data_IF_102264600825
#
_entry.id   IF_102264600825
#
_cell.length_a   1.000
_cell.length_b   1.000
_cell.length_c   1.000
_cell.angle_alpha   90.00
_cell.angle_beta   90.00
_cell.angle_gamma   90.00
#
_symmetry.space_group_name_H-M   'P 1'
#
loop_
_entity.id
_entity.type
_entity.pdbx_description
1 polymer ?
#
# COMPACT_ATOMS: atom_id res chain seq x y z
N UNK A 1 33.93 -24.37 2.20
CA UNK A 1 33.70 -24.44 3.39
C UNK A 1 32.12 -24.21 4.48
N UNK A 2 31.93 -25.34 5.21
CA UNK A 2 30.18 -25.25 5.57
C UNK A 2 30.12 -24.39 6.84
N UNK A 3 29.18 -23.84 7.24
CA UNK A 3 28.18 -22.88 7.86
C UNK A 3 27.01 -23.38 8.33
N UNK A 4 26.54 -23.57 9.60
CA UNK A 4 25.33 -24.21 9.78
C UNK A 4 23.96 -23.51 9.73
N UNK A 5 23.18 -24.13 8.86
CA UNK A 5 21.67 -23.84 9.20
C UNK A 5 21.11 -24.19 10.11
N UNK A 6 21.70 -23.85 11.77
CA UNK A 6 21.36 -24.02 12.59
C UNK A 6 19.84 -23.13 13.11
N UNK A 7 19.40 -22.65 12.32
CA UNK A 7 18.55 -21.79 12.48
C UNK A 7 17.06 -22.52 13.38
N UNK A 8 16.70 -22.64 14.76
CA UNK A 8 15.63 -23.32 15.00
C UNK A 8 14.52 -22.44 14.60
N UNK A 9 13.51 -23.67 14.37
CA UNK A 9 12.14 -23.19 13.81
C UNK A 9 11.34 -22.88 14.59
N UNK A 10 11.37 -21.28 14.71
CA UNK A 10 10.50 -20.74 15.73
C UNK A 10 9.24 -20.47 15.04
N UNK A 11 8.14 -20.40 15.88
CA UNK A 11 6.94 -19.95 15.09
C UNK A 11 6.87 -18.09 15.10
N UNK A 12 5.97 -17.51 14.74
CA UNK A 12 6.01 -16.47 14.72
C UNK A 12 5.48 -15.51 16.17
N UNK A 13 4.34 -16.36 16.50
CA UNK A 13 4.32 -15.61 17.84
C UNK A 13 5.50 -15.91 19.07
N UNK A 14 6.13 -17.13 18.69
CA UNK A 14 6.93 -16.84 20.33
C UNK A 14 8.71 -15.76 19.53
N UNK A 15 8.87 -15.81 18.03
CA UNK A 15 9.50 -14.69 17.73
C UNK A 15 9.05 -12.84 18.40
N UNK A 16 8.11 -12.77 18.13
CA UNK A 16 7.43 -11.67 18.96
C UNK A 16 7.19 -11.62 20.49
N UNK A 17 7.09 -12.39 20.94
CA UNK A 17 6.99 -12.95 22.84
C UNK A 17 8.55 -12.47 22.90
N UNK A 18 9.84 -12.87 22.36
CA UNK A 18 11.17 -12.85 22.32
C UNK A 18 11.55 -11.90 22.12
N UNK A 19 10.96 -10.80 21.26
CA UNK A 19 11.70 -9.31 20.77
C UNK A 19 10.73 -8.20 21.80
N UNK A 20 9.49 -8.24 22.08
CA UNK A 20 8.67 -7.83 23.64
C UNK A 20 9.57 -8.12 24.71
N UNK A 21 10.28 -9.28 25.10
CA UNK A 21 10.81 -9.63 26.11
C UNK A 21 11.84 -8.73 26.26
N UNK A 22 12.39 -8.41 24.80
CA UNK A 22 14.00 -8.06 24.66
C UNK A 22 14.89 -9.24 25.10
N UNK A 23 14.76 -10.20 24.52
CA UNK A 23 15.72 -11.45 23.84
C UNK A 23 16.00 -10.60 22.72
N UNK A 24 17.43 -11.84 22.58
CA UNK A 24 18.35 -11.76 21.35
C UNK A 24 17.54 -12.86 20.42
N UNK A 25 17.27 -11.94 19.27
CA UNK A 25 16.47 -12.51 18.06
C UNK A 25 17.26 -12.42 16.78
N UNK A 26 18.39 -11.83 16.92
CA UNK A 26 19.19 -11.66 15.76
C UNK A 26 20.03 -13.27 15.01
N UNK A 27 19.97 -13.83 15.97
CA UNK A 27 20.07 -15.04 15.23
C UNK A 27 19.19 -16.06 14.59
N UNK A 28 18.21 -15.16 14.53
CA UNK A 28 16.64 -15.59 13.71
C UNK A 28 16.44 -15.21 12.45
N UNK A 29 17.48 -13.93 12.48
CA UNK A 29 17.01 -12.91 11.18
C UNK A 29 18.35 -12.76 10.50
N UNK A 30 17.92 -12.90 9.06
CA UNK A 30 18.94 -13.04 7.83
C UNK A 30 19.53 -11.27 7.82
N UNK A 31 20.64 -11.56 8.17
CA UNK A 31 21.53 -9.94 8.39
C UNK A 31 21.92 -9.85 6.80
N UNK A 32 22.11 -10.75 6.27
CA UNK A 32 23.05 -10.81 4.73
C UNK A 32 22.19 -10.51 3.54
N UNK A 33 20.62 -10.92 3.62
CA UNK A 33 19.85 -10.09 2.57
C UNK A 33 18.94 -9.87 3.33
N UNK A 34 18.84 -8.46 3.87
CA UNK A 34 17.96 -7.84 4.81
C UNK A 34 16.85 -7.72 3.19
N UNK A 35 15.49 -8.56 3.24
CA UNK A 35 14.89 -7.70 2.43
C UNK A 35 14.09 -6.53 2.68
N UNK A 36 14.87 -5.50 2.19
CA UNK A 36 13.73 -4.48 3.03
C UNK A 36 12.41 -3.92 1.97
N UNK A 37 11.26 -4.27 2.41
CA UNK A 37 9.96 -3.44 1.82
C UNK A 37 9.89 -2.23 1.25
N UNK A 38 10.88 -1.55 0.99
CA UNK A 38 10.37 -0.24 0.11
C UNK A 38 9.71 -0.68 -1.08
N UNK A 39 8.50 -0.81 -1.01
CA UNK A 39 7.51 -0.39 -2.07
C UNK A 39 7.41 0.29 -2.25
N UNK A 40 7.90 1.63 -3.11
CA UNK A 40 7.61 2.74 -3.19
C UNK A 40 6.22 2.34 -3.86
N UNK A 41 4.97 2.82 -3.62
CA UNK A 41 3.85 2.82 -4.32
C UNK A 41 4.30 3.23 -6.04
N UNK A 42 3.82 2.07 -7.01
CA UNK A 42 3.87 2.30 -8.26
C UNK A 42 3.07 3.25 -8.91
N UNK A 43 3.35 4.22 -8.15
CA UNK A 43 2.21 5.25 -8.49
C UNK A 43 2.19 5.63 -9.91
N UNK A 44 1.73 5.26 -11.08
CA UNK A 44 1.66 5.58 -12.31
C UNK A 44 0.97 6.67 -12.37
N UNK A 45 1.53 7.28 -13.09
CA UNK A 45 1.15 9.23 -13.75
C UNK A 45 0.92 8.66 -14.88
N UNK A 46 -0.31 9.24 -15.52
CA UNK A 46 -1.23 9.44 -16.09
C UNK A 46 -1.73 10.75 -17.24
N UNK A 47 -1.66 11.46 -18.28
CA UNK A 47 -1.70 12.66 -18.66
C UNK A 47 -3.39 12.43 -19.68
N UNK A 48 -3.84 13.40 -18.97
CA UNK A 48 -5.44 13.07 -19.88
C UNK A 48 -6.06 14.37 -20.31
N UNK A 49 -6.67 14.54 -21.37
CA UNK A 49 -6.81 15.77 -21.95
C UNK A 49 -8.90 15.60 -21.81
N UNK A 50 -9.68 16.85 -20.88
CA UNK A 50 -10.68 16.75 -20.55
C UNK A 50 -10.97 18.31 -21.43
N UNK A 51 -12.65 18.24 -21.74
CA UNK A 51 -13.24 19.87 -21.79
C UNK A 51 -13.08 20.87 -20.85
N UNK A 52 -13.33 21.88 -21.01
CA UNK A 52 -12.79 23.04 -20.14
C UNK A 52 -13.92 22.90 -18.90
N UNK A 53 -14.90 22.97 -19.43
CA UNK A 53 -16.04 22.60 -18.42
C UNK A 53 -16.10 21.85 -17.45
N UNK A 54 -15.24 20.46 -17.51
CA UNK A 54 -15.17 19.36 -16.83
C UNK A 54 -13.70 20.14 -15.67
N UNK A 55 -13.04 20.51 -16.30
CA UNK A 55 -12.04 21.04 -15.74
C UNK A 55 -12.47 22.32 -14.47
N UNK A 56 -13.05 22.80 -14.84
CA UNK A 56 -14.36 24.12 -14.01
C UNK A 56 -14.81 23.45 -13.01
N UNK A 57 -15.75 22.33 -13.24
CA UNK A 57 -16.49 21.89 -12.34
C UNK A 57 -15.73 20.85 -11.25
N UNK A 58 -14.83 20.36 -11.40
CA UNK A 58 -13.29 19.80 -10.81
C UNK A 58 -13.05 20.77 -9.77
N UNK A 59 -12.82 22.22 -10.75
CA UNK A 59 -12.36 22.71 -9.38
C UNK A 59 -13.16 23.94 -8.58
N UNK A 60 -14.17 23.58 -9.20
CA UNK A 60 -15.23 24.30 -7.83
C UNK A 60 -15.07 23.04 -6.31
N UNK A 61 -15.35 22.06 -6.81
CA UNK A 61 -15.62 21.15 -6.29
C UNK A 61 -14.07 20.68 -5.62
N UNK A 62 -13.27 21.17 -5.75
CA UNK A 62 -11.94 20.98 -4.84
C UNK A 62 -11.81 22.27 -4.56
N UNK A 63 -12.59 23.17 -4.09
CA UNK A 63 -12.23 24.57 -3.60
C UNK A 63 -13.30 24.19 -2.59
N UNK A 64 -14.75 23.61 -2.94
CA UNK A 64 -15.66 23.58 -1.54
C UNK A 64 -14.92 22.45 -0.48
N UNK A 65 -14.02 21.24 -1.14
CA UNK A 65 -13.56 19.89 0.02
C UNK A 65 -12.44 20.64 0.20
N UNK A 66 -11.71 22.19 0.02
CA UNK A 66 -10.58 22.02 0.51
C UNK A 66 -9.17 21.85 0.03
N UNK A 67 -9.40 20.73 -0.96
CA UNK A 67 -8.48 19.71 -1.74
C UNK A 67 -7.69 20.55 -3.00
N UNK A 68 -6.78 19.32 -3.42
CA UNK A 68 -6.50 19.24 -4.67
C UNK A 68 -7.40 18.76 -6.02
N UNK A 69 -7.55 19.27 -7.12
CA UNK A 69 -8.31 18.74 -8.12
C UNK A 69 -7.84 17.21 -8.44
N UNK A 70 -6.61 17.11 -8.18
CA UNK A 70 -6.08 14.96 -8.48
C UNK A 70 -6.63 14.51 -7.54
N UNK A 71 -6.60 15.13 -5.60
CA UNK A 71 -7.21 14.39 -5.01
C UNK A 71 -8.83 14.09 -5.30
N UNK A 72 -9.68 15.02 -5.78
CA UNK A 72 -10.95 15.01 -6.24
C UNK A 72 -11.25 13.92 -7.05
N UNK A 73 -10.26 13.68 -8.66
CA UNK A 73 -10.19 12.94 -9.55
C UNK A 73 -10.21 11.26 -8.70
N UNK A 74 -8.52 11.94 -8.00
CA UNK A 74 -8.63 10.05 -7.44
C UNK A 74 -9.49 9.65 -6.68
N UNK A 75 -10.14 10.45 -5.92
CA UNK A 75 -11.04 9.97 -4.91
C UNK A 75 -12.71 9.46 -5.77
N UNK A 76 -13.18 10.16 -6.98
CA UNK A 76 -14.05 9.45 -7.71
C UNK A 76 -13.81 8.56 -8.48
N UNK A 77 -12.63 8.53 -9.01
CA UNK A 77 -12.25 7.38 -9.68
C UNK A 77 -11.93 5.66 -9.14
N UNK A 78 -11.16 5.81 -7.60
CA UNK A 78 -11.46 4.83 -6.58
C UNK A 78 -12.73 4.77 -6.44
N UNK A 79 -13.95 5.39 -5.85
CA UNK A 79 -15.30 5.26 -5.35
C UNK A 79 -16.41 4.37 -6.71
N UNK A 80 -15.63 4.93 -8.01
CA UNK A 80 -16.39 4.58 -8.86
C UNK A 80 -15.93 2.86 -9.45
N UNK A 81 -14.78 2.56 -9.42
CA UNK A 81 -14.06 1.42 -9.22
C UNK A 81 -14.38 -0.06 -8.25
N UNK A 82 -14.94 0.88 -7.26
CA UNK A 82 -14.89 -0.16 -6.06
C UNK A 82 -16.34 -0.50 -6.07
N UNK A 83 -17.54 0.58 -6.39
CA UNK A 83 -18.83 0.58 -6.74
C UNK A 83 -19.25 -0.52 -8.11
N UNK A 84 -18.06 -0.81 -9.08
CA UNK A 84 -18.18 -1.42 -10.18
C UNK A 84 -17.79 -2.84 -9.41
N UNK A 85 -17.06 -2.97 -8.71
CA UNK A 85 -16.37 -4.36 -8.21
C UNK A 85 -17.36 -5.07 -7.26
N UNK A 86 -18.12 -4.24 -6.25
CA UNK A 86 -19.18 -4.36 -5.58
C UNK A 86 -20.24 -5.03 -6.19
N UNK A 87 -20.85 -4.32 -7.40
CA UNK A 87 -21.74 -5.14 -8.61
C UNK A 87 -21.25 -6.17 -8.90
N UNK A 88 -20.27 -6.66 -10.03
CA UNK A 88 -19.88 -7.41 -10.23
C UNK A 88 -20.04 -8.69 -8.90
N UNK A 89 -19.30 -8.50 -8.35
CA UNK A 89 -19.59 -9.96 -7.28
C UNK A 89 -20.55 -9.73 -6.27
N UNK A 90 -21.54 -9.41 -6.75
CA UNK A 90 -23.29 -9.68 -6.25
C UNK A 90 -23.80 -9.88 -7.42
N UNK A 91 -23.43 -10.37 -8.30
CA UNK A 91 -24.16 -11.03 -9.83
C UNK A 91 -23.10 -11.99 -9.53
N UNK A 92 -22.48 -12.72 -9.02
CA UNK A 92 -21.59 -13.71 -9.51
C UNK A 92 -21.87 -15.22 -8.28
#
# INVERSE_FOLDING_TARGET
MKAKNDAKAITSDQLEEMFDNGDDILSYVDLGNPVVEHHPPLEKRITLTMPAWTVSELDEEAAELAISRNAVVNTWVADRLRTMRRRENAHA
#
